data_IF_535588146909
#
_entry.id   IF_535588146909
#
_cell.length_a   1.000
_cell.length_b   1.000
_cell.length_c   1.000
_cell.angle_alpha   90.00
_cell.angle_beta   90.00
_cell.angle_gamma   90.00
#
_symmetry.space_group_name_H-M   'P 1'
#
loop_
_entity.id
_entity.type
_entity.pdbx_description
1 polymer ?
#
# COMPACT_ATOMS: atom_id res chain seq x y z
N UNK A 1 10.65 -9.01 -5.43
CA UNK A 1 8.73 -8.20 -5.21
C UNK A 1 8.46 -10.01 -5.82
N UNK A 2 7.67 -10.88 -4.82
CA UNK A 2 6.93 -12.09 -4.94
C UNK A 2 5.16 -12.30 -4.50
N UNK A 3 4.53 -11.49 -4.02
CA UNK A 3 3.56 -11.64 -3.79
C UNK A 3 2.64 -11.74 -4.81
N UNK A 4 1.74 -12.95 -5.00
CA UNK A 4 0.71 -12.66 -6.18
C UNK A 4 -0.32 -11.81 -5.87
N UNK A 5 -0.40 -10.65 -6.84
CA UNK A 5 -1.75 -9.61 -6.94
C UNK A 5 -1.96 -9.62 -8.26
N UNK A 6 -3.40 -9.37 -8.43
CA UNK A 6 -3.99 -9.31 -9.23
C UNK A 6 -3.66 -8.36 -10.42
N UNK A 7 -3.79 -7.81 -11.51
CA UNK A 7 -3.45 -6.76 -12.49
C UNK A 7 -4.19 -5.19 -12.16
N UNK A 8 -3.60 -4.14 -12.40
CA UNK A 8 -4.05 -3.20 -11.98
C UNK A 8 -5.95 -2.92 -12.61
N UNK A 9 -6.04 -3.72 -13.41
CA UNK A 9 -7.61 -3.23 -14.51
C UNK A 9 -8.50 -4.26 -13.16
N UNK A 10 -7.65 -5.32 -12.27
CA UNK A 10 -8.76 -5.72 -11.40
C UNK A 10 -8.83 -5.73 -9.96
N UNK A 11 -7.95 -4.54 -9.80
CA UNK A 11 -7.84 -3.60 -8.45
C UNK A 11 -8.99 -2.44 -8.19
N UNK A 12 -9.84 -3.20 -7.49
CA UNK A 12 -10.52 -1.78 -7.00
C UNK A 12 -10.39 -0.26 -7.07
N UNK A 13 -9.50 -0.27 -6.20
CA UNK A 13 -8.68 1.18 -5.80
C UNK A 13 -7.98 1.33 -6.89
N UNK A 14 -7.78 0.93 -7.76
CA UNK A 14 -6.85 1.46 -8.81
C UNK A 14 -7.44 2.32 -9.84
N UNK A 15 -8.72 1.99 -9.99
CA UNK A 15 -9.36 3.15 -10.80
C UNK A 15 -10.81 3.91 -10.48
N UNK A 16 -10.88 4.01 -8.58
CA UNK A 16 -11.97 4.21 -8.36
C UNK A 16 -11.84 5.23 -6.82
N UNK A 17 -12.29 5.99 -6.90
CA UNK A 17 -12.26 6.88 -5.77
C UNK A 17 -12.93 6.24 -4.33
N UNK A 18 -12.34 6.46 -3.14
CA UNK A 18 -13.05 5.94 -2.18
C UNK A 18 -14.38 5.54 -1.87
N UNK A 19 -15.56 6.73 -2.48
CA UNK A 19 -16.97 7.33 -2.50
C UNK A 19 -17.29 6.01 -3.49
N UNK A 20 -16.39 5.59 -4.56
CA UNK A 20 -17.48 5.06 -5.36
C UNK A 20 -16.71 3.49 -5.41
N UNK A 21 -15.73 3.34 -4.10
CA UNK A 21 -15.62 2.18 -3.60
C UNK A 21 -16.70 1.51 -2.37
N UNK A 22 -17.50 2.81 -1.81
CA UNK A 22 -18.35 2.78 -0.89
C UNK A 22 -19.96 2.20 -1.50
N UNK A 23 -19.71 3.09 -2.09
CA UNK A 23 -21.27 2.52 -2.98
C UNK A 23 -21.25 1.32 -4.10
N UNK A 24 -20.23 0.59 -3.98
CA UNK A 24 -19.97 -0.37 -4.98
C UNK A 24 -20.00 -1.82 -3.80
N UNK A 25 -19.29 -1.41 -2.60
CA UNK A 25 -19.85 -2.50 -1.48
C UNK A 25 -21.33 -2.11 -0.86
N UNK A 26 -21.69 -1.07 -1.17
CA UNK A 26 -23.05 -0.76 -0.25
C UNK A 26 -23.11 -0.22 1.46
N UNK A 27 -22.12 0.23 1.35
CA UNK A 27 -21.44 0.55 2.86
C UNK A 27 -21.82 1.64 3.09
N UNK A 28 -22.15 1.93 4.28
CA UNK A 28 -22.45 3.77 4.84
C UNK A 28 -21.30 4.59 4.89
N UNK A 29 -20.09 3.31 5.30
CA UNK A 29 -18.51 4.36 4.67
C UNK A 29 -17.42 3.34 4.75
N UNK A 30 -16.49 3.86 3.92
CA UNK A 30 -15.63 3.17 3.64
C UNK A 30 -14.15 4.05 3.76
N UNK A 31 -13.10 3.64 4.72
CA UNK A 31 -11.93 4.33 5.04
C UNK A 31 -10.45 3.50 4.65
N UNK A 32 -9.54 3.51 4.41
CA UNK A 32 -8.03 3.40 4.29
C UNK A 32 -7.40 3.82 5.81
N UNK A 33 -6.69 3.01 6.32
CA UNK A 33 -5.21 3.95 7.21
C UNK A 33 -4.37 4.44 5.75
N UNK A 34 -4.24 5.55 6.29
CA UNK A 34 -3.03 6.30 5.81
C UNK A 34 -1.55 5.64 5.72
N UNK A 35 -0.49 5.96 4.39
CA UNK A 35 0.33 5.35 4.03
C UNK A 35 1.10 5.54 5.07
N UNK A 36 1.10 7.00 5.60
CA UNK A 36 2.21 7.22 6.96
C UNK A 36 1.65 6.89 8.04
N UNK A 37 0.54 6.71 8.49
CA UNK A 37 0.57 5.81 9.22
C UNK A 37 0.52 4.01 9.60
N UNK A 38 0.57 3.50 8.15
CA UNK A 38 1.24 2.21 8.22
C UNK A 38 2.45 2.15 8.73
N UNK A 39 2.87 3.21 8.03
CA UNK A 39 4.94 3.06 7.95
C UNK A 39 5.23 3.26 9.36
N UNK A 40 4.46 4.36 10.04
CA UNK A 40 4.19 4.40 11.44
C UNK A 40 4.34 3.37 12.57
N UNK A 41 2.99 2.66 12.13
CA UNK A 41 2.74 1.67 13.05
C UNK A 41 3.34 0.19 12.73
N UNK A 42 3.71 -0.09 11.78
CA UNK A 42 5.04 -1.22 11.14
C UNK A 42 6.57 -0.70 11.99
N UNK A 43 7.08 -0.20 11.95
CA UNK A 43 8.17 0.66 12.20
C UNK A 43 8.29 0.69 13.68
N UNK A 44 7.44 0.50 14.30
CA UNK A 44 7.12 0.50 15.52
C UNK A 44 7.97 -0.35 16.78
N UNK A 45 8.59 0.54 17.41
CA UNK A 45 9.91 -1.20 18.26
C UNK A 45 10.47 -1.99 17.74
N UNK A 46 11.41 -1.64 16.25
CA UNK A 46 12.11 -2.18 15.74
C UNK A 46 13.33 -1.30 16.01
N UNK A 47 14.53 -2.47 16.70
CA UNK A 47 15.65 -1.77 16.68
C UNK A 47 16.42 -1.51 15.63
N UNK A 48 17.02 -0.10 15.56
CA UNK A 48 17.91 -0.21 14.74
C UNK A 48 19.06 -1.32 14.64
N UNK A 49 19.77 -2.15 13.77
CA UNK A 49 20.85 -2.99 13.66
C UNK A 49 21.54 -1.97 12.63
N UNK A 50 22.93 -1.94 13.19
CA UNK A 50 23.82 -0.77 12.39
C UNK A 50 24.39 -0.59 11.27
N UNK A 51 23.52 -1.20 10.49
CA UNK A 51 24.06 -1.72 8.77
C UNK A 51 22.91 -1.81 7.55
N UNK A 52 21.70 -1.53 8.31
CA UNK A 52 20.41 -1.22 7.29
C UNK A 52 19.44 -0.29 7.57
N UNK A 53 18.81 0.51 7.03
CA UNK A 53 17.97 1.19 6.97
C UNK A 53 16.71 0.76 7.20
N UNK A 54 15.51 0.90 8.31
CA UNK A 54 14.32 0.52 8.65
C UNK A 54 13.80 0.92 7.23
N UNK A 55 12.62 0.22 6.58
CA UNK A 55 11.95 0.44 5.75
C UNK A 55 10.71 -1.15 5.01
N UNK A 56 9.79 -0.54 4.76
CA UNK A 56 8.76 -1.89 3.93
C UNK A 56 8.93 -1.41 2.66
N UNK A 57 8.75 -2.38 1.31
CA UNK A 57 8.23 -1.61 0.46
C UNK A 57 6.54 -1.30 0.24
N UNK A 58 6.48 -0.16 -0.38
CA UNK A 58 5.01 0.46 -0.11
C UNK A 58 4.81 0.52 -1.62
N UNK A 59 5.18 -0.63 -2.62
CA UNK A 59 5.27 0.25 -4.25
C UNK A 59 3.63 -0.33 -4.70
N UNK A 60 2.73 -0.82 -3.88
CA UNK A 60 1.13 -1.74 -4.31
C UNK A 60 0.02 -0.84 -4.01
N UNK A 61 0.75 0.24 -2.80
CA UNK A 61 0.18 1.58 -1.76
C UNK A 61 0.46 2.64 -2.84
N UNK A 62 1.54 2.84 -3.45
CA UNK A 62 2.48 4.23 -3.68
C UNK A 62 2.71 4.39 -5.04
N UNK A 63 2.54 3.04 -5.63
CA UNK A 63 3.10 2.83 -7.08
C UNK A 63 4.85 3.06 -6.99
N UNK A 64 5.40 3.81 -6.22
CA UNK A 64 7.12 3.67 -5.56
C UNK A 64 7.75 2.39 -5.59
N UNK A 65 8.43 2.02 -6.01
CA UNK A 65 9.20 0.80 -6.38
C UNK A 65 10.44 1.02 -5.99
N UNK A 66 11.16 0.69 -4.67
CA UNK A 66 12.24 0.22 -4.13
C UNK A 66 13.71 0.29 -5.01
N UNK A 67 12.99 -0.34 -6.35
CA UNK A 67 13.78 -0.96 -7.39
C UNK A 67 13.56 0.06 -8.88
N UNK A 68 14.60 0.30 -9.74
CA UNK A 68 14.13 0.01 -11.02
C UNK A 68 13.23 -0.59 -11.37
N UNK A 69 12.26 -0.30 -12.30
CA UNK A 69 11.30 -1.22 -13.00
C UNK A 69 11.99 -1.54 -14.86
N UNK A 70 12.22 -2.29 -14.71
CA UNK A 70 12.02 -2.36 -16.44
C UNK A 70 11.35 -3.10 -17.11
N UNK A 71 10.60 -2.34 -18.14
CA UNK A 71 9.49 -2.36 -18.67
C UNK A 71 9.50 -2.53 -20.11
#
# INVERSE_FOLDING_TARGET
MGINIPSTKELIAANRSIDEISEEFGADSVRYLSVEGLQRAVVAGIKRHSNWEIGHCMACLTGKYPTNLDW
#
